data_IF_169634989231
#
_entry.id   IF_169634989231
#
_cell.length_a   1.000
_cell.length_b   1.000
_cell.length_c   1.000
_cell.angle_alpha   90.00
_cell.angle_beta   90.00
_cell.angle_gamma   90.00
#
_symmetry.space_group_name_H-M   'P 1'
#
loop_
_entity.id
_entity.type
_entity.pdbx_description
1 polymer ?
#
# COMPACT_ATOMS: atom_id res chain seq x y z
N UNK A 1 19.74 -35.67 35.96
CA UNK A 1 18.89 -34.41 35.83
C UNK A 1 18.06 -34.57 37.43
N UNK A 2 17.77 -33.47 38.14
CA UNK A 2 16.94 -33.72 39.70
C UNK A 2 15.33 -33.53 38.94
N UNK A 3 14.38 -34.26 39.50
CA UNK A 3 12.61 -33.89 39.56
C UNK A 3 12.49 -32.02 39.46
N UNK A 4 13.51 -31.31 39.99
CA UNK A 4 13.08 -30.05 40.18
C UNK A 4 14.01 -28.93 39.10
N UNK A 5 14.66 -29.56 38.91
CA UNK A 5 15.82 -28.70 37.46
C UNK A 5 14.65 -29.05 36.15
N UNK A 6 13.80 -30.28 36.32
CA UNK A 6 12.82 -30.51 34.90
C UNK A 6 11.51 -29.75 35.13
N UNK A 7 11.18 -29.41 36.42
CA UNK A 7 9.57 -28.56 36.47
C UNK A 7 10.49 -26.75 36.11
N UNK A 8 11.60 -26.53 36.78
CA UNK A 8 12.52 -25.80 36.49
C UNK A 8 12.40 -25.13 34.85
N UNK A 9 13.08 -26.01 34.41
CA UNK A 9 12.77 -26.57 32.46
C UNK A 9 11.70 -25.86 31.94
N UNK A 10 10.70 -26.75 32.36
CA UNK A 10 9.49 -26.74 31.73
C UNK A 10 8.59 -25.36 31.72
N UNK A 11 8.85 -24.99 33.17
CA UNK A 11 8.16 -23.79 33.29
C UNK A 11 9.08 -22.70 32.62
N UNK A 12 10.34 -22.72 32.27
CA UNK A 12 11.20 -21.99 31.57
C UNK A 12 10.86 -21.87 30.03
N UNK A 13 10.66 -23.81 29.78
CA UNK A 13 9.48 -23.42 27.99
C UNK A 13 8.69 -22.76 27.95
N UNK A 14 7.22 -23.06 29.15
CA UNK A 14 6.26 -22.34 28.75
C UNK A 14 6.20 -21.01 28.45
N UNK A 15 7.09 -19.70 29.34
CA UNK A 15 6.93 -18.47 29.35
C UNK A 15 7.95 -18.43 28.12
N UNK A 16 9.20 -18.61 27.75
CA UNK A 16 9.55 -18.66 26.04
C UNK A 16 8.70 -18.86 24.76
N UNK A 17 7.73 -20.05 25.25
CA UNK A 17 6.40 -20.02 24.46
C UNK A 17 5.56 -19.55 24.48
N UNK A 18 4.97 -18.83 25.10
CA UNK A 18 3.89 -17.42 25.55
C UNK A 18 4.49 -16.62 24.91
N UNK A 19 5.86 -16.10 25.10
CA UNK A 19 6.41 -14.85 24.42
C UNK A 19 6.25 -14.64 23.13
N UNK A 20 6.67 -15.85 22.44
CA UNK A 20 6.98 -16.09 20.96
C UNK A 20 5.49 -16.07 20.55
N UNK A 21 4.44 -16.77 21.50
CA UNK A 21 3.26 -16.89 20.62
C UNK A 21 2.93 -15.44 20.76
N UNK A 22 3.20 -14.52 21.68
CA UNK A 22 2.54 -13.00 21.53
C UNK A 22 3.00 -12.11 20.48
N UNK A 23 4.43 -12.44 20.19
CA UNK A 23 4.95 -11.53 19.13
C UNK A 23 4.99 -12.23 18.00
N UNK A 24 3.79 -13.79 17.52
CA UNK A 24 3.55 -13.77 16.44
C UNK A 24 1.93 -13.40 16.42
N UNK A 25 1.19 -13.68 17.37
CA UNK A 25 0.48 -12.66 17.17
C UNK A 25 -0.01 -11.14 16.86
N UNK A 26 1.73 -10.10 17.39
CA UNK A 26 1.26 -8.83 17.23
C UNK A 26 1.73 -8.85 15.84
N UNK A 27 2.50 -9.43 14.96
CA UNK A 27 3.19 -9.64 13.75
C UNK A 27 1.72 -9.98 12.73
N UNK A 28 1.05 -10.92 13.11
CA UNK A 28 0.01 -11.09 12.38
C UNK A 28 -0.82 -10.00 12.26
N UNK A 29 -1.60 -9.42 13.47
CA UNK A 29 -2.10 -8.21 13.89
C UNK A 29 -1.05 -6.57 12.92
N UNK A 30 -0.14 -7.02 13.31
CA UNK A 30 0.70 -5.43 11.94
C UNK A 30 0.43 -6.05 10.89
N UNK A 31 0.62 -7.10 10.01
CA UNK A 31 0.02 -7.84 8.97
C UNK A 31 -1.04 -7.18 8.34
N UNK A 32 -1.93 -7.35 8.79
CA UNK A 32 -3.56 -7.66 9.09
C UNK A 32 -3.45 -5.61 8.44
N UNK A 33 -3.06 -4.97 9.17
CA UNK A 33 -2.79 -3.54 9.14
C UNK A 33 -2.64 -2.93 7.84
N UNK A 34 -1.47 -3.86 7.34
CA UNK A 34 -1.03 -3.63 5.86
C UNK A 34 -2.03 -3.77 5.37
N UNK A 35 -2.91 -4.72 4.80
CA UNK A 35 -3.64 -5.23 4.22
C UNK A 35 -4.34 -4.15 3.80
N UNK A 36 -5.15 -3.65 5.10
CA UNK A 36 -6.64 -2.47 5.14
C UNK A 36 -5.66 -1.18 4.57
N UNK A 37 -4.59 -0.94 4.68
CA UNK A 37 -4.29 0.63 4.53
C UNK A 37 -4.24 0.42 2.62
N UNK A 38 -3.44 -0.64 2.37
CA UNK A 38 -2.95 -1.03 0.59
C UNK A 38 -4.77 -1.23 0.19
N UNK A 39 -5.79 -1.36 0.96
CA UNK A 39 -7.49 -1.32 0.19
C UNK A 39 -7.68 0.02 -0.03
N UNK A 40 -6.99 1.05 1.02
CA UNK A 40 -7.54 2.19 0.60
C UNK A 40 -6.76 3.04 -0.27
N UNK A 41 -5.28 3.02 -0.21
CA UNK A 41 -4.77 3.23 -1.45
C UNK A 41 -5.46 3.19 -3.04
N UNK A 42 -5.10 2.01 -2.67
CA UNK A 42 -5.86 1.42 -3.87
C UNK A 42 -7.52 2.11 -4.51
N UNK A 43 -8.36 2.49 -3.25
CA UNK A 43 -9.57 3.08 -4.34
C UNK A 43 -9.36 4.17 -3.99
N UNK A 44 -7.94 4.87 -3.04
CA UNK A 44 -7.94 6.57 -3.48
C UNK A 44 -7.40 6.78 -4.87
N UNK A 45 -6.59 6.07 -5.42
CA UNK A 45 -5.71 5.47 -6.41
C UNK A 45 -6.63 5.68 -7.58
N UNK A 46 -7.82 5.00 -7.54
CA UNK A 46 -8.89 4.68 -8.58
C UNK A 46 -9.69 5.83 -8.62
N UNK A 47 -10.47 6.61 -7.40
CA UNK A 47 -11.27 7.68 -7.38
C UNK A 47 -10.11 8.53 -8.10
N UNK A 48 -9.04 8.81 -7.93
CA UNK A 48 -8.17 10.06 -8.32
C UNK A 48 -8.16 9.86 -10.02
N UNK A 49 -7.98 9.07 -9.97
CA UNK A 49 -7.63 8.45 -11.78
C UNK A 49 -8.83 8.83 -12.11
N UNK A 50 -10.39 8.31 -11.72
CA UNK A 50 -11.70 8.58 -12.26
C UNK A 50 -11.54 10.08 -12.41
N UNK A 51 -11.24 11.31 -11.79
CA UNK A 51 -11.35 12.91 -11.06
C UNK A 51 -10.51 12.90 -12.68
N UNK A 52 -9.79 12.32 -12.96
CA UNK A 52 -8.57 13.25 -13.82
C UNK A 52 -8.94 13.03 -15.08
N UNK A 53 -9.87 11.22 -15.56
CA UNK A 53 -10.62 11.23 -16.60
C UNK A 53 -11.96 12.05 -16.62
N UNK A 54 -12.18 12.30 -15.80
CA UNK A 54 -13.38 13.25 -16.24
C UNK A 54 -13.31 14.86 -16.41
N UNK A 55 -11.67 15.54 -16.22
CA UNK A 55 -11.05 16.66 -16.46
C UNK A 55 -10.28 16.54 -17.91
N UNK A 56 -10.68 18.11 -18.08
CA UNK A 56 -9.83 18.13 -19.76
C UNK A 56 -8.03 18.50 -18.84
N UNK A 57 -7.43 17.88 -19.37
CA UNK A 57 -6.20 17.51 -18.90
C UNK A 57 -5.12 17.62 -20.21
N UNK A 58 -3.79 17.95 -19.34
CA UNK A 58 -2.19 17.76 -20.86
C UNK A 58 -2.26 16.36 -21.02
N UNK A 59 -1.80 15.72 -22.27
CA UNK A 59 -1.61 14.85 -22.99
C UNK A 59 -0.49 14.25 -21.72
N UNK A 60 0.54 14.55 -21.91
CA UNK A 60 1.92 14.04 -21.69
C UNK A 60 1.81 13.58 -19.94
N UNK A 61 2.00 14.97 -19.20
CA UNK A 61 1.60 14.65 -17.81
C UNK A 61 0.63 14.16 -17.38
N UNK A 62 -0.92 14.20 -17.96
CA UNK A 62 -2.13 13.62 -17.40
C UNK A 62 -2.01 11.64 -17.85
N UNK A 63 -1.17 12.00 -19.19
CA UNK A 63 -0.90 10.23 -18.98
C UNK A 63 0.04 9.42 -18.14
N UNK A 64 1.07 10.28 -17.83
CA UNK A 64 1.72 10.09 -16.45
C UNK A 64 1.44 9.91 -15.54
N UNK A 65 0.37 10.69 -14.60
CA UNK A 65 -0.34 10.12 -13.35
C UNK A 65 -1.24 9.16 -13.85
N UNK A 66 -2.01 8.70 -15.07
CA UNK A 66 -2.32 7.35 -14.93
C UNK A 66 -1.86 6.54 -14.85
N UNK A 67 -0.60 6.37 -15.49
CA UNK A 67 0.54 5.31 -15.15
C UNK A 67 1.01 5.43 -13.77
N UNK A 68 1.45 6.22 -12.54
CA UNK A 68 1.31 6.11 -11.77
C UNK A 68 0.68 5.48 -10.50
N UNK A 69 -1.11 6.13 -11.70
CA UNK A 69 -1.68 5.14 -10.40
C UNK A 69 -2.24 3.88 -10.80
N UNK A 70 -1.69 3.46 -12.01
CA UNK A 70 -2.31 2.39 -12.55
C UNK A 70 -0.91 1.21 -11.75
N UNK A 71 0.70 2.17 -11.33
CA UNK A 71 1.45 1.42 -10.70
C UNK A 71 0.82 1.39 -9.39
N UNK A 72 0.57 2.08 -8.55
CA UNK A 72 -0.23 2.36 -7.30
C UNK A 72 -0.82 1.49 -7.39
N UNK A 73 -2.11 0.95 -8.11
CA UNK A 73 -3.42 0.04 -8.00
C UNK A 73 -2.90 -1.15 -8.11
N UNK A 74 -1.73 -1.58 -9.65
CA UNK A 74 -1.30 -2.86 -9.14
C UNK A 74 -0.15 -3.21 -8.30
N UNK A 75 0.35 -2.50 -7.42
CA UNK A 75 1.46 -2.52 -6.14
C UNK A 75 0.47 -2.71 -5.34
N UNK A 76 -0.50 -1.76 -5.31
CA UNK A 76 -1.52 -2.36 -3.82
C UNK A 76 -2.05 -3.75 -4.00
N UNK A 77 -2.84 -4.38 -4.90
CA UNK A 77 -3.44 -5.35 -5.31
C UNK A 77 -2.50 -6.57 -5.25
N UNK A 78 -1.20 -6.23 -5.53
CA UNK A 78 -0.03 -6.99 -5.52
C UNK A 78 0.00 -7.82 -3.94
N UNK A 79 0.08 -6.90 -2.75
CA UNK A 79 0.33 -6.99 -1.51
C UNK A 79 -0.72 -8.00 -0.98
N UNK A 80 -2.08 -8.41 -1.40
CA UNK A 80 -2.94 -9.08 -1.43
C UNK A 80 -3.07 -10.48 -1.91
N UNK A 81 -1.71 -10.16 -2.43
CA UNK A 81 -1.57 -11.93 -3.70
C UNK A 81 -0.10 -12.25 -2.49
N UNK A 82 0.41 -11.98 -1.74
CA UNK A 82 1.31 -11.73 -1.10
C UNK A 82 0.66 -13.20 0.03
N UNK A 83 1.36 -14.15 0.25
CA UNK A 83 1.26 -15.75 1.14
C UNK A 83 1.16 -14.95 2.17
N UNK A 84 -0.63 -15.58 3.16
CA UNK A 84 -0.87 -15.24 3.77
C UNK A 84 -0.02 -15.68 4.81
N UNK A 85 0.28 -14.85 6.01
CA UNK A 85 1.16 -15.45 7.31
C UNK A 85 0.79 -16.70 8.00
N UNK A 86 1.44 -17.41 7.78
CA UNK A 86 1.94 -19.22 8.40
C UNK A 86 1.28 -18.66 10.13
N UNK A 87 0.54 -19.78 10.04
CA UNK A 87 -0.08 -19.97 11.38
C UNK A 87 0.12 -21.05 11.60
N UNK A 88 -0.28 -21.62 13.33
CA UNK A 88 -0.01 -23.05 13.47
C UNK A 88 -1.35 -23.78 13.12
N UNK A 89 -1.32 -25.16 12.26
CA UNK A 89 -1.51 -26.03 12.01
C UNK A 89 -2.01 -27.03 13.10
N UNK A 90 -3.45 -26.46 14.16
CA UNK A 90 -3.67 -27.37 15.17
C UNK A 90 -3.18 -28.55 15.11
N UNK A 91 -3.66 -29.31 13.66
CA UNK A 91 -4.02 -30.71 13.87
C UNK A 91 -2.72 -31.34 13.68
N UNK A 92 -1.67 -30.66 12.95
CA UNK A 92 -0.43 -31.40 12.52
C UNK A 92 0.10 -31.11 14.51
N UNK A 93 0.57 -30.08 15.16
CA UNK A 93 0.98 -30.41 16.37
C UNK A 93 0.20 -31.59 16.70
N UNK A 94 -1.09 -31.77 16.88
CA UNK A 94 -1.94 -32.54 18.02
C UNK A 94 -1.61 -34.20 17.44
N UNK A 95 -1.34 -33.84 16.01
CA UNK A 95 -0.99 -35.48 15.59
C UNK A 95 0.60 -35.94 15.87
N UNK A 96 1.56 -35.31 15.48
CA UNK A 96 2.72 -35.00 16.04
C UNK A 96 3.38 -34.90 17.59
N UNK A 97 2.50 -34.05 18.10
CA UNK A 97 3.31 -34.27 20.00
C UNK A 97 2.51 -34.96 20.69
N UNK A 98 1.05 -34.98 19.96
CA UNK A 98 -0.16 -34.75 21.04
C UNK A 98 0.08 -36.15 22.18
N UNK A 99 0.83 -37.45 21.79
CA UNK A 99 1.71 -38.02 22.78
C UNK A 99 3.12 -38.38 23.71
N UNK A 100 3.49 -36.73 23.37
CA UNK A 100 5.20 -36.69 23.53
C UNK A 100 5.16 -36.08 25.25
N UNK A 101 5.88 -36.23 25.45
CA UNK A 101 6.61 -35.84 26.87
C UNK A 101 6.31 -34.05 26.85
N UNK A 102 5.65 -33.50 28.20
CA UNK A 102 5.32 -32.07 27.68
C UNK A 102 6.52 -31.39 27.49
N UNK A 103 7.93 -31.38 27.97
CA UNK A 103 9.23 -30.45 27.64
C UNK A 103 9.46 -30.53 25.80
N UNK A 104 9.07 -32.04 25.50
CA UNK A 104 9.93 -32.03 24.18
C UNK A 104 8.55 -31.34 23.05
N UNK A 105 7.34 -31.59 23.66
CA UNK A 105 6.36 -30.99 22.74
C UNK A 105 6.47 -29.33 22.59
N UNK A 106 6.78 -28.54 23.77
CA UNK A 106 7.24 -27.35 24.09
C UNK A 106 8.74 -26.46 23.61
N UNK A 107 9.67 -27.78 23.32
CA UNK A 107 10.60 -27.33 22.63
C UNK A 107 10.21 -27.61 21.19
N UNK A 108 9.63 -28.65 20.55
CA UNK A 108 9.42 -28.26 18.73
C UNK A 108 7.90 -27.18 18.48
N UNK A 109 7.04 -26.76 19.66
CA UNK A 109 6.40 -25.70 19.48
C UNK A 109 7.37 -24.57 19.59
N UNK A 110 8.51 -24.32 19.85
CA UNK A 110 9.27 -23.06 20.07
C UNK A 110 10.02 -23.05 19.06
N UNK A 111 10.59 -24.17 18.42
CA UNK A 111 11.25 -24.40 17.61
C UNK A 111 10.08 -24.09 15.80
N UNK A 112 8.93 -24.63 15.56
CA UNK A 112 7.93 -24.28 14.80
C UNK A 112 7.58 -22.70 14.65
N UNK A 113 7.26 -22.46 15.81
CA UNK A 113 7.09 -20.91 15.85
C UNK A 113 8.11 -19.69 15.55
N UNK A 114 9.51 -20.63 15.92
CA UNK A 114 10.61 -19.60 15.35
C UNK A 114 10.83 -19.31 13.73
N UNK A 115 10.55 -20.81 13.04
CA UNK A 115 10.51 -20.85 11.78
C UNK A 115 9.28 -19.85 10.87
N UNK A 116 8.18 -20.33 11.42
CA UNK A 116 7.34 -19.30 11.04
C UNK A 116 7.44 -17.76 11.09
N UNK A 117 7.80 -17.40 12.26
CA UNK A 117 8.01 -15.81 12.69
C UNK A 117 9.17 -15.44 11.58
N UNK A 118 10.09 -16.18 11.25
CA UNK A 118 11.30 -15.80 10.43
C UNK A 118 10.73 -15.55 9.04
N UNK A 119 9.77 -16.29 8.69
CA UNK A 119 8.93 -16.95 7.32
C UNK A 119 7.99 -15.06 7.15
N UNK A 120 7.22 -15.44 8.16
CA UNK A 120 6.29 -14.23 8.04
C UNK A 120 7.42 -12.95 7.97
N UNK A 121 8.22 -12.68 8.55
CA UNK A 121 8.87 -11.78 8.67
C UNK A 121 9.64 -10.94 7.25
N UNK A 122 9.91 -11.97 6.48
CA UNK A 122 10.27 -11.32 4.98
C UNK A 122 8.91 -11.29 4.29
N UNK A 123 7.85 -11.67 5.04
CA UNK A 123 6.50 -11.40 3.97
C UNK A 123 6.21 -10.53 4.33
N UNK A 124 6.10 -9.92 5.80
CA UNK A 124 6.39 -8.14 6.45
C UNK A 124 7.12 -7.75 5.71
N UNK A 125 8.35 -7.71 5.31
CA UNK A 125 9.14 -6.62 4.39
C UNK A 125 9.00 -6.55 3.27
N UNK A 126 8.60 -7.57 2.49
CA UNK A 126 7.97 -7.55 1.09
C UNK A 126 6.67 -6.73 0.88
N UNK A 127 5.63 -7.30 1.92
CA UNK A 127 4.34 -6.76 2.06
C UNK A 127 4.50 -4.70 2.19
N UNK A 128 5.67 -4.49 3.30
CA UNK A 128 5.88 -3.47 3.69
C UNK A 128 5.97 -2.37 2.79
N UNK A 129 7.69 -2.91 1.83
CA UNK A 129 7.95 -2.35 0.78
C UNK A 129 6.89 -1.68 -0.39
N UNK A 130 6.24 -3.02 -1.10
CA UNK A 130 5.32 -3.35 -1.70
C UNK A 130 3.92 -1.86 -1.67
N UNK A 131 4.28 -1.78 -0.19
CA UNK A 131 2.88 -0.87 0.58
C UNK A 131 3.79 0.30 0.34
N UNK A 132 5.11 0.54 0.57
CA UNK A 132 5.63 2.00 0.16
C UNK A 132 6.05 2.37 -0.86
N UNK A 133 5.89 1.71 -1.95
CA UNK A 133 6.51 1.77 -3.27
C UNK A 133 4.72 2.24 -4.19
N UNK A 134 3.68 1.78 -3.75
CA UNK A 134 2.40 1.98 -3.85
C UNK A 134 2.14 3.45 -3.56
N UNK A 135 2.25 4.10 -2.40
CA UNK A 135 2.25 4.97 -1.64
C UNK A 135 2.66 5.98 -2.50
N UNK A 136 4.55 6.27 -2.41
CA UNK A 136 5.03 6.84 -3.57
C UNK A 136 4.69 7.19 -5.18
N UNK A 137 4.13 5.75 -5.70
CA UNK A 137 3.23 6.19 -6.38
C UNK A 137 2.27 7.01 -6.54
N UNK A 138 0.90 6.75 -5.52
CA UNK A 138 0.04 7.84 -5.73
C UNK A 138 0.25 9.02 -5.40
N UNK A 139 1.56 9.37 -4.64
CA UNK A 139 1.72 10.79 -4.56
C UNK A 139 2.28 11.81 -5.61
N UNK A 140 3.25 10.45 -6.39
CA UNK A 140 3.90 11.24 -7.73
C UNK A 140 2.46 11.38 -8.67
N UNK A 141 1.50 10.19 -8.77
CA UNK A 141 0.45 10.55 -9.68
C UNK A 141 -0.75 11.78 -9.02
N UNK A 142 -0.67 11.64 -8.22
CA UNK A 142 -1.06 13.82 -7.40
C UNK A 142 -0.56 14.73 -7.40
N UNK A 143 0.54 14.77 -7.99
CA UNK A 143 1.38 16.17 -8.29
C UNK A 143 1.59 15.96 -9.76
N UNK A 144 1.66 14.90 -10.99
CA UNK A 144 1.61 14.91 -11.93
C UNK A 144 -0.48 15.49 -12.59
N UNK A 145 -0.78 14.92 -11.92
CA UNK A 145 -3.10 14.96 -12.22
C UNK A 145 -2.92 16.66 -12.14
N UNK A 146 -2.14 17.39 -10.77
CA UNK A 146 -2.47 18.19 -10.53
C UNK A 146 -1.74 19.72 -11.41
N UNK A 147 -0.57 19.42 -12.22
CA UNK A 147 0.33 19.97 -12.74
C UNK A 147 -0.13 19.95 -14.57
N UNK A 148 -0.94 18.41 -14.71
CA UNK A 148 -1.83 18.61 -16.16
C UNK A 148 -2.68 19.68 -16.11
N UNK A 149 -4.03 19.46 -14.82
CA UNK A 149 -4.81 20.29 -15.18
C UNK A 149 -4.10 21.96 -14.90
N UNK A 150 -3.05 22.22 -14.23
CA UNK A 150 -2.93 23.67 -14.18
C UNK A 150 -2.50 24.04 -15.58
N UNK A 151 -1.24 23.08 -16.33
CA UNK A 151 -1.39 23.31 -18.01
C UNK A 151 -2.38 23.66 -18.95
N UNK A 152 -3.19 22.51 -18.77
CA UNK A 152 -4.37 22.52 -19.70
C UNK A 152 -5.13 23.90 -19.60
N UNK A 153 -5.67 24.12 -18.09
CA UNK A 153 -5.87 25.50 -18.08
C UNK A 153 -5.21 26.76 -18.11
N UNK A 154 -4.04 26.63 -17.80
CA UNK A 154 -3.08 28.11 -18.38
C UNK A 154 -2.85 27.91 -19.70
N UNK A 155 -3.06 27.32 -20.75
CA UNK A 155 -3.60 27.16 -22.05
C UNK A 155 -4.40 27.86 -22.66
N UNK A 156 -5.27 27.73 -22.15
CA UNK A 156 -6.53 28.49 -21.98
C UNK A 156 -6.74 30.23 -21.60
N UNK A 157 -5.58 30.38 -21.02
CA UNK A 157 -5.47 32.00 -20.51
C UNK A 157 -4.60 32.87 -21.04
N UNK A 158 -3.70 32.28 -22.82
CA UNK A 158 -3.12 32.81 -23.38
C UNK A 158 -4.18 33.02 -24.15
N UNK A 159 -4.75 34.35 -24.72
CA UNK A 159 -5.22 35.26 -25.43
C UNK A 159 -5.02 35.20 -26.85
N UNK A 160 -6.12 34.21 -27.59
CA UNK A 160 -5.78 34.67 -29.05
C UNK A 160 -6.62 36.03 -29.58
N UNK A 161 -5.66 36.75 -29.57
CA UNK A 161 -6.29 37.92 -29.66
C UNK A 161 -5.75 39.22 -29.40
N UNK A 162 -4.57 39.49 -30.19
CA UNK A 162 -4.36 40.89 -29.90
C UNK A 162 -5.87 42.20 -30.18
N UNK A 163 -6.12 43.25 -29.54
CA UNK A 163 -7.11 43.83 -30.34
C UNK A 163 -6.38 44.49 -31.40
N UNK A 164 -7.06 44.49 -32.34
CA UNK A 164 -5.93 45.11 -33.66
C UNK A 164 -6.21 46.70 -33.17
N UNK A 165 -5.14 47.47 -33.54
CA UNK A 165 -5.01 49.33 -33.41
C UNK A 165 -6.23 49.41 -34.11
N UNK A 166 -7.11 50.58 -33.43
CA UNK A 166 -8.83 51.16 -33.91
C UNK A 166 -7.63 51.69 -35.19
N UNK A 167 -8.44 51.63 -36.33
CA UNK A 167 -8.36 52.34 -37.15
C UNK A 167 -8.93 53.82 -37.24
N UNK A 168 -8.38 54.58 -37.75
CA UNK A 168 -8.90 56.57 -37.57
C UNK A 168 -10.03 56.36 -38.14
N UNK A 169 -10.89 56.71 -37.69
CA UNK A 169 -12.74 56.80 -37.66
C UNK A 169 -12.57 57.96 -39.08
N UNK A 170 -12.39 57.72 -40.44
CA UNK A 170 -12.51 58.45 -41.54
C UNK A 170 -14.05 59.31 -41.18
N UNK A 171 -13.34 60.58 -41.46
CA UNK A 171 -14.49 61.72 -41.72
C UNK A 171 -15.72 61.69 -42.89
N UNK A 172 -17.16 61.48 -42.80
CA UNK A 172 -17.96 61.21 -43.43
C UNK A 172 -18.95 63.13 -43.33
N UNK A 173 -18.30 64.02 -43.83
CA UNK A 173 -18.96 64.91 -43.81
C UNK A 173 -20.31 64.93 -45.08
N UNK A 174 -21.56 65.54 -44.14
CA UNK A 174 -22.79 66.36 -44.86
C UNK A 174 -23.14 65.49 -46.01
N UNK A 175 -25.15 65.48 -45.65
CA UNK A 175 -25.69 65.96 -46.17
C UNK A 175 -26.06 65.79 -48.15
N UNK A 176 -27.15 65.99 -48.56
CA UNK A 176 -28.61 65.72 -48.15
C UNK A 176 -29.97 65.63 -48.92
N UNK A 177 -31.11 65.08 -48.93
CA UNK A 177 -32.04 65.38 -50.00
C UNK A 177 -33.14 65.68 -49.12
#
# INVERSE_FOLDING_TARGET
MTPQELRERESNLELINGEIASRMARQSEAGAKVDTKAVFVVGFAATAAQFLAARSFEPYTGTAAFVAYAVAIGTGISIFNLARYEDLDPRAILDDHGRDEKSATLVALASTRVTMFETNSEVHQRKTHRWTVSLVAVVVGICLSTVSIVLHTGAHDREPGKPGRPAPSASSSAQPH
#
